data_IF_256144747888
#
_entry.id   IF_256144747888
#
_cell.length_a   1.000
_cell.length_b   1.000
_cell.length_c   1.000
_cell.angle_alpha   90.00
_cell.angle_beta   90.00
_cell.angle_gamma   90.00
#
_symmetry.space_group_name_H-M   'P 1'
#
loop_
_entity.id
_entity.type
_entity.pdbx_description
1 polymer ?
#
# COMPACT_ATOMS: atom_id res chain seq x y z
N UNK A 1 15.25 -21.18 8.57
CA UNK A 1 16.08 -20.84 9.36
C UNK A 1 16.87 -19.20 9.35
N UNK A 2 17.32 -18.28 10.61
CA UNK A 2 17.92 -17.55 10.15
C UNK A 2 19.58 -17.83 10.45
N UNK A 3 19.52 -17.62 9.18
CA UNK A 3 21.54 -17.95 8.90
C UNK A 3 22.13 -16.31 9.58
N UNK A 4 23.61 -16.28 10.13
CA UNK A 4 24.38 -15.20 10.19
C UNK A 4 25.66 -15.34 8.67
N UNK A 5 25.73 -14.32 8.25
CA UNK A 5 26.96 -14.33 6.87
C UNK A 5 28.15 -14.40 7.70
N UNK A 6 28.34 -13.67 8.56
CA UNK A 6 29.69 -14.13 9.60
C UNK A 6 29.71 -15.54 10.24
N UNK A 7 30.13 -15.93 10.28
CA UNK A 7 30.36 -17.44 10.88
C UNK A 7 30.70 -17.60 12.58
N UNK A 8 29.72 -18.43 13.37
CA UNK A 8 30.45 -18.28 15.09
C UNK A 8 31.77 -17.80 15.04
N UNK A 9 32.62 -16.86 15.87
CA UNK A 9 33.43 -17.07 16.76
C UNK A 9 34.35 -17.98 17.06
N UNK A 10 33.01 -18.32 18.23
CA UNK A 10 34.06 -20.07 18.38
C UNK A 10 33.41 -21.11 17.95
N UNK A 11 33.02 -21.01 16.63
CA UNK A 11 32.52 -22.48 15.39
C UNK A 11 31.38 -23.39 16.09
N UNK A 12 30.95 -23.13 17.32
CA UNK A 12 29.84 -23.69 17.79
C UNK A 12 28.55 -23.71 17.69
N UNK A 13 27.98 -22.89 16.55
CA UNK A 13 26.88 -22.78 16.40
C UNK A 13 26.88 -22.28 14.61
N UNK A 14 26.11 -22.96 13.63
CA UNK A 14 26.05 -22.80 12.43
C UNK A 14 24.38 -21.69 12.12
N UNK A 15 24.42 -20.93 12.69
CA UNK A 15 23.11 -20.11 12.23
C UNK A 15 23.58 -18.81 12.83
N UNK A 16 22.17 -17.93 13.11
CA UNK A 16 22.04 -16.93 13.88
C UNK A 16 22.78 -16.91 15.14
N UNK A 17 23.72 -16.12 15.82
CA UNK A 17 23.78 -16.12 17.31
C UNK A 17 22.63 -15.73 18.52
N UNK A 18 21.71 -14.97 18.19
CA UNK A 18 21.02 -14.54 18.82
C UNK A 18 19.46 -16.37 19.12
N UNK A 19 19.73 -16.68 17.62
CA UNK A 19 19.37 -18.43 17.93
C UNK A 19 20.53 -19.33 18.54
N UNK A 20 21.36 -18.93 19.23
CA UNK A 20 22.41 -20.31 19.71
C UNK A 20 21.72 -20.36 21.04
N UNK A 21 21.46 -21.68 21.41
CA UNK A 21 21.03 -22.04 22.72
C UNK A 21 22.41 -21.70 24.18
N UNK A 22 23.35 -21.31 23.59
CA UNK A 22 24.27 -20.72 24.72
C UNK A 22 24.52 -19.07 24.58
N UNK A 23 23.64 -18.05 23.83
CA UNK A 23 23.69 -17.01 23.70
C UNK A 23 23.74 -16.33 25.13
N UNK A 24 22.41 -16.54 25.71
CA UNK A 24 22.66 -16.07 27.56
C UNK A 24 23.81 -15.91 28.00
N UNK A 25 25.09 -16.91 27.92
CA UNK A 25 26.27 -17.64 28.66
C UNK A 25 27.99 -17.35 27.63
N UNK A 26 27.28 -16.63 26.79
CA UNK A 26 28.13 -16.63 25.79
C UNK A 26 28.95 -15.41 25.71
N UNK A 27 29.93 -15.29 26.19
CA UNK A 27 30.70 -14.13 25.93
C UNK A 27 30.64 -13.24 24.89
N UNK A 28 31.04 -13.42 23.97
CA UNK A 28 30.99 -13.18 22.47
C UNK A 28 29.76 -13.15 21.51
N UNK A 29 28.84 -12.87 22.52
CA UNK A 29 27.45 -13.06 22.12
C UNK A 29 27.13 -11.66 20.85
N UNK A 30 26.27 -11.81 19.93
CA UNK A 30 25.99 -10.78 19.38
C UNK A 30 24.82 -9.60 19.82
N UNK A 31 25.21 -8.48 20.01
CA UNK A 31 24.35 -7.63 20.76
C UNK A 31 23.50 -7.02 19.69
N UNK A 32 23.40 -7.22 18.42
CA UNK A 32 22.24 -6.52 17.42
C UNK A 32 21.33 -7.56 17.33
N UNK A 33 20.42 -7.14 17.27
CA UNK A 33 18.87 -8.08 16.69
C UNK A 33 18.93 -8.35 15.79
N UNK A 34 18.32 -9.52 14.51
CA UNK A 34 18.80 -10.01 13.36
C UNK A 34 18.15 -9.19 12.58
N UNK A 35 17.07 -8.50 12.64
CA UNK A 35 16.48 -7.64 12.09
C UNK A 35 17.21 -5.80 11.95
N UNK A 36 17.89 -5.42 12.85
CA UNK A 36 18.87 -4.51 12.72
C UNK A 36 20.60 -5.19 12.34
N UNK A 37 21.12 -5.93 12.28
CA UNK A 37 22.21 -6.17 12.11
C UNK A 37 23.01 -5.84 10.96
N UNK A 38 22.06 -6.04 9.92
CA UNK A 38 22.45 -6.44 8.09
C UNK A 38 22.88 -7.61 7.75
N UNK A 39 23.29 -7.95 8.63
CA UNK A 39 24.21 -9.60 8.36
C UNK A 39 23.27 -11.24 8.72
N UNK A 40 22.41 -10.87 9.15
CA UNK A 40 21.54 -11.89 9.48
C UNK A 40 21.12 -12.31 8.26
N UNK A 41 20.36 -13.63 7.49
CA UNK A 41 20.11 -14.07 6.16
C UNK A 41 19.16 -14.89 6.78
N UNK A 42 17.66 -14.52 6.09
CA UNK A 42 16.24 -14.84 6.36
C UNK A 42 15.89 -15.99 5.24
N UNK A 43 15.85 -17.29 5.50
CA UNK A 43 15.65 -17.96 4.19
C UNK A 43 14.41 -17.48 3.93
N UNK A 44 13.81 -18.02 2.78
CA UNK A 44 12.32 -17.69 2.11
C UNK A 44 10.76 -17.52 2.62
N UNK A 45 11.46 -19.14 3.45
CA UNK A 45 10.05 -19.48 4.42
C UNK A 45 10.35 -18.62 5.82
N UNK A 46 10.90 -18.20 6.24
CA UNK A 46 10.84 -17.88 7.67
C UNK A 46 10.96 -16.07 7.66
N UNK A 47 11.65 -15.96 6.51
CA UNK A 47 11.16 -14.47 6.41
C UNK A 47 9.94 -14.23 5.68
N UNK A 48 9.32 -15.09 5.21
CA UNK A 48 7.42 -14.53 5.33
C UNK A 48 6.81 -14.66 6.63
N UNK A 49 6.99 -15.56 6.95
CA UNK A 49 6.87 -15.63 8.60
C UNK A 49 6.98 -14.32 9.22
N UNK A 50 8.32 -14.30 9.65
CA UNK A 50 8.29 -12.80 10.02
C UNK A 50 8.41 -11.48 9.60
N UNK A 51 7.99 -11.14 7.93
CA UNK A 51 7.30 -10.35 7.78
C UNK A 51 5.98 -10.01 7.88
N UNK A 52 5.16 -11.73 8.15
CA UNK A 52 3.63 -11.18 8.46
C UNK A 52 3.46 -11.39 9.87
N UNK A 53 4.41 -11.79 10.84
CA UNK A 53 4.19 -11.20 11.98
C UNK A 53 4.37 -10.08 12.18
N UNK A 54 5.88 -9.36 11.97
CA UNK A 54 6.31 -8.05 11.97
C UNK A 54 5.02 -6.55 11.53
N UNK A 55 4.88 -7.25 10.16
CA UNK A 55 3.56 -6.33 9.34
C UNK A 55 2.05 -6.64 9.71
N UNK A 56 1.74 -7.56 11.06
CA UNK A 56 0.22 -8.13 10.73
C UNK A 56 -0.37 -6.79 11.09
N UNK A 57 -0.34 -5.94 12.48
CA UNK A 57 -0.43 -4.39 12.35
C UNK A 57 -0.77 -4.11 11.61
N UNK A 58 0.16 -3.44 10.92
CA UNK A 58 0.02 -2.74 9.50
C UNK A 58 -1.06 -3.19 8.18
N UNK A 59 -0.58 -4.69 8.50
CA UNK A 59 -1.66 -5.27 7.04
C UNK A 59 -3.26 -5.22 7.74
N UNK A 60 -3.69 -4.97 9.01
CA UNK A 60 -5.36 -5.18 9.15
C UNK A 60 -5.28 -3.44 9.27
N UNK A 61 -4.31 -2.76 9.80
CA UNK A 61 -4.95 -1.44 9.04
C UNK A 61 -5.09 -1.02 8.04
N UNK A 62 -4.36 -1.14 6.81
CA UNK A 62 -4.73 -1.26 5.79
C UNK A 62 -5.61 -1.80 5.42
N UNK A 63 -6.25 -2.87 5.47
CA UNK A 63 -7.60 -3.86 5.12
C UNK A 63 -8.71 -3.07 6.60
N UNK A 64 -8.46 -2.60 7.05
CA UNK A 64 -9.73 -1.37 7.54
C UNK A 64 -9.74 -0.41 7.09
N UNK A 65 -8.83 0.31 6.60
CA UNK A 65 -8.75 1.34 6.08
C UNK A 65 -9.44 1.58 4.71
N UNK A 66 -8.84 1.08 3.83
CA UNK A 66 -9.73 0.31 3.08
C UNK A 66 -10.87 0.01 2.95
N UNK A 67 -11.71 -0.46 4.12
CA UNK A 67 -13.29 -1.00 4.01
C UNK A 67 -13.59 0.22 4.28
N UNK A 68 -13.55 1.44 5.05
CA UNK A 68 -13.70 2.52 5.64
C UNK A 68 -13.72 3.49 4.46
N UNK A 69 -12.44 3.48 3.90
CA UNK A 69 -12.40 4.50 2.44
C UNK A 69 -13.60 3.67 0.95
N UNK A 70 -13.79 2.52 1.03
CA UNK A 70 -15.08 2.29 0.05
C UNK A 70 -16.14 2.35 0.74
N UNK A 71 -16.68 2.69 1.97
CA UNK A 71 -17.81 3.05 2.89
C UNK A 71 -18.23 4.46 2.57
N UNK A 72 -16.51 5.19 2.97
CA UNK A 72 -17.02 6.69 2.51
C UNK A 72 -17.40 7.14 1.18
N UNK A 73 -16.61 6.48 0.22
CA UNK A 73 -16.66 7.02 -0.91
C UNK A 73 -18.12 6.70 -1.43
N UNK A 74 -18.82 5.48 -0.98
CA UNK A 74 -20.31 5.15 -1.03
C UNK A 74 -21.23 6.52 -0.35
N UNK A 75 -20.85 6.90 0.25
CA UNK A 75 -21.60 7.69 1.54
C UNK A 75 -21.02 9.23 1.09
N UNK A 76 -20.16 9.53 0.56
CA UNK A 76 -19.41 11.03 -0.36
C UNK A 76 -20.66 11.30 -1.97
N UNK A 77 -20.57 9.59 -2.56
CA UNK A 77 -21.40 9.89 -3.52
C UNK A 77 -23.28 10.51 -3.64
N UNK A 78 -23.86 9.43 -2.41
CA UNK A 78 -25.11 9.60 -1.90
C UNK A 78 -25.54 11.13 -1.39
N UNK A 79 -24.58 11.66 -1.00
CA UNK A 79 -24.37 12.63 0.51
C UNK A 79 -24.59 13.86 -1.26
N UNK A 80 -23.28 13.52 -2.04
CA UNK A 80 -23.35 14.43 -3.15
C UNK A 80 -24.78 14.48 -4.18
N UNK A 81 -24.97 13.62 -4.20
CA UNK A 81 -26.31 13.61 -4.98
C UNK A 81 -27.62 13.93 -4.06
N UNK A 82 -27.69 14.05 -3.27
CA UNK A 82 -28.73 14.32 -2.52
C UNK A 82 -28.73 16.12 -2.26
N UNK A 83 -27.39 16.31 -2.05
CA UNK A 83 -26.82 18.25 -1.92
C UNK A 83 -27.71 18.69 -3.36
N UNK A 84 -26.60 18.03 -5.16
CA UNK A 84 -27.28 18.19 -6.21
C UNK A 84 -28.32 18.58 -6.34
N UNK A 85 -29.84 17.49 -5.76
CA UNK A 85 -30.95 16.93 -5.88
C UNK A 85 -32.09 18.12 -5.25
N UNK A 86 -31.28 18.65 -3.95
CA UNK A 86 -31.72 19.95 -3.20
C UNK A 86 -31.75 20.71 -3.74
N UNK A 87 -30.28 21.23 -4.01
CA UNK A 87 -29.72 22.46 -4.95
C UNK A 87 -30.68 22.34 -6.69
N UNK A 88 -30.95 21.82 -6.98
CA UNK A 88 -31.75 21.83 -8.06
C UNK A 88 -33.57 22.00 -8.05
N UNK A 89 -33.92 21.28 -6.62
CA UNK A 89 -35.30 21.18 -6.20
C UNK A 89 -35.74 23.12 -5.81
N UNK A 90 -34.44 23.18 -5.09
CA UNK A 90 -34.45 24.81 -4.68
C UNK A 90 -33.58 25.71 -5.71
N UNK A 91 -33.80 25.52 -6.96
CA UNK A 91 -32.84 26.23 -7.66
C UNK A 91 -31.52 27.36 -7.11
N UNK A 92 -30.80 26.40 -6.22
CA UNK A 92 -29.65 27.06 -5.62
C UNK A 92 -27.93 26.92 -6.54
N UNK A 93 -28.26 28.18 -7.25
CA UNK A 93 -26.72 27.75 -8.53
C UNK A 93 -25.01 27.86 -7.13
N UNK A 94 -25.57 28.49 -6.39
CA UNK A 94 -23.93 28.55 -5.35
C UNK A 94 -24.20 28.72 -4.26
N UNK A 95 -23.95 28.02 -3.03
CA UNK A 95 -24.46 28.15 -1.26
C UNK A 95 -22.99 28.35 -0.88
N UNK A 96 -22.83 29.09 -0.33
CA UNK A 96 -21.81 29.06 0.49
C UNK A 96 -21.88 29.61 2.20
N UNK A 97 -21.06 28.18 2.91
CA UNK A 97 -21.65 27.85 4.20
C UNK A 97 -19.74 28.32 5.19
N UNK A 98 -19.86 28.39 6.51
CA UNK A 98 -18.34 28.78 6.70
C UNK A 98 -17.44 27.75 6.60
N UNK A 99 -17.97 26.50 6.61
CA UNK A 99 -17.14 25.06 6.00
C UNK A 99 -16.99 24.93 4.46
N UNK A 100 -18.00 25.09 4.17
CA UNK A 100 -18.60 24.43 2.94
C UNK A 100 -18.81 25.51 1.72
N UNK A 101 -18.29 25.66 -0.07
CA UNK A 101 -18.13 26.50 -0.74
C UNK A 101 -19.60 25.36 -2.24
N UNK A 102 -20.28 25.60 -2.06
CA UNK A 102 -20.99 24.12 -3.01
C UNK A 102 -21.20 24.94 -4.36
N UNK A 103 -21.06 25.14 -5.48
CA UNK A 103 -21.23 25.28 -7.01
C UNK A 103 -22.02 24.69 -7.62
N UNK A 104 -23.06 24.78 -8.31
CA UNK A 104 -24.04 23.44 -8.95
C UNK A 104 -22.63 23.43 -10.38
N UNK A 105 -22.43 22.26 -10.34
CA UNK A 105 -21.62 22.40 -11.77
C UNK A 105 -22.53 21.38 -12.80
N UNK A 106 -22.82 22.25 -14.01
CA UNK A 106 -23.89 20.95 -15.00
C UNK A 106 -22.87 19.91 -15.56
N UNK A 107 -23.67 19.23 -15.93
CA UNK A 107 -23.36 18.21 -16.45
C UNK A 107 -22.24 18.21 -17.38
N UNK A 108 -20.74 18.18 -17.57
CA UNK A 108 -19.77 18.26 -18.35
C UNK A 108 -19.36 17.06 -18.43
N UNK A 109 -19.53 16.65 -19.95
CA UNK A 109 -18.91 15.30 -20.09
C UNK A 109 -17.26 15.49 -20.45
N UNK A 110 -16.46 14.37 -19.80
CA UNK A 110 -15.48 14.60 -19.34
C UNK A 110 -14.68 13.22 -20.87
N UNK A 111 -14.76 13.43 -21.99
CA UNK A 111 -14.14 13.00 -23.08
C UNK A 111 -12.33 12.79 -22.80
N UNK A 112 -12.70 10.87 -21.97
CA UNK A 112 -10.92 10.83 -21.84
C UNK A 112 -10.41 9.52 -23.20
N UNK A 113 -9.31 9.78 -23.33
CA UNK A 113 -8.59 8.66 -24.42
C UNK A 113 -8.77 7.53 -23.72
N UNK A 114 -9.27 6.49 -24.55
CA UNK A 114 -8.97 5.18 -24.57
C UNK A 114 -7.58 4.87 -24.98
N UNK A 115 -6.33 5.12 -23.80
CA UNK A 115 -5.12 4.76 -24.36
C UNK A 115 -4.99 3.46 -24.73
N UNK A 116 -5.64 2.14 -24.35
CA UNK A 116 -5.99 0.99 -24.93
C UNK A 116 -6.35 0.83 -26.46
N UNK A 117 -7.04 1.52 -27.16
CA UNK A 117 -7.40 1.49 -28.25
C UNK A 117 -6.42 2.57 -29.05
N UNK A 118 -5.96 3.75 -28.58
CA UNK A 118 -5.13 4.04 -29.01
C UNK A 118 -3.78 3.59 -29.51
N UNK A 119 -3.25 2.78 -28.31
CA UNK A 119 -2.17 2.02 -28.54
C UNK A 119 -2.27 0.85 -29.74
N UNK A 120 -3.68 0.00 -29.70
CA UNK A 120 -3.66 -0.92 -30.79
C UNK A 120 -3.62 -0.44 -32.35
N UNK A 121 -4.62 0.50 -32.78
CA UNK A 121 -4.62 1.51 -34.03
C UNK A 121 -3.41 2.19 -34.59
N UNK A 122 -3.23 2.84 -32.94
CA UNK A 122 -1.68 3.75 -33.55
C UNK A 122 -0.43 3.62 -32.27
N UNK A 123 0.06 2.40 -32.90
CA UNK A 123 1.22 2.14 -32.02
C UNK A 123 2.48 3.35 -31.93
N UNK A 124 2.71 3.90 -33.24
CA UNK A 124 3.75 4.77 -33.68
C UNK A 124 3.60 6.12 -32.83
N UNK A 125 2.04 6.56 -32.71
CA UNK A 125 1.45 8.03 -32.20
C UNK A 125 1.78 7.65 -30.43
N UNK A 126 1.14 6.46 -30.18
CA UNK A 126 1.03 6.11 -28.68
C UNK A 126 2.49 6.46 -27.80
N UNK A 127 3.75 5.79 -28.63
CA UNK A 127 5.00 5.77 -28.63
C UNK A 127 5.82 7.02 -28.68
N UNK A 128 5.50 7.81 -29.49
CA UNK A 128 5.60 9.39 -29.64
C UNK A 128 5.32 9.99 -28.24
N UNK A 129 3.51 10.21 -28.11
CA UNK A 129 2.84 10.49 -27.05
C UNK A 129 3.25 10.21 -25.46
N UNK A 130 3.98 9.24 -25.23
CA UNK A 130 4.27 8.64 -23.96
C UNK A 130 5.58 9.22 -23.77
N UNK A 131 5.43 10.03 -22.22
CA UNK A 131 6.45 10.06 -21.19
C UNK A 131 6.36 8.89 -20.55
N UNK A 132 8.01 8.36 -20.28
CA UNK A 132 8.62 7.97 -19.49
C UNK A 132 8.74 8.01 -18.05
N UNK A 133 8.49 8.12 -17.13
CA UNK A 133 9.23 9.02 -16.13
C UNK A 133 9.31 7.55 -15.23
N UNK A 134 10.56 7.47 -14.37
CA UNK A 134 11.04 6.52 -13.47
C UNK A 134 9.90 6.74 -12.13
N UNK A 135 9.19 5.39 -11.68
CA UNK A 135 8.42 5.62 -10.71
C UNK A 135 9.37 4.71 -9.54
N UNK A 136 9.35 5.29 -8.41
CA UNK A 136 10.00 4.42 -7.49
C UNK A 136 8.96 3.49 -7.45
N UNK A 137 9.70 2.22 -6.84
CA UNK A 137 8.72 0.70 -6.45
C UNK A 137 7.70 1.00 -5.81
N UNK A 138 6.46 0.45 -5.62
CA UNK A 138 5.16 0.74 -4.99
C UNK A 138 4.72 -0.58 -4.81
N UNK A 139 4.33 -0.88 -3.35
CA UNK A 139 3.19 -1.87 -2.79
C UNK A 139 1.82 -2.27 -3.43
N UNK A 140 1.58 -3.13 -3.72
CA UNK A 140 0.45 -2.83 -5.22
C UNK A 140 -0.45 -3.73 -4.19
N UNK A 141 -1.48 -3.13 -3.24
CA UNK A 141 -2.27 -3.71 -2.29
C UNK A 141 -4.10 -4.02 -3.00
N UNK A 142 -4.13 -5.28 -2.98
CA UNK A 142 -5.48 -5.95 -3.39
C UNK A 142 -6.23 -6.58 -2.51
N UNK A 143 -7.49 -5.89 -2.07
CA UNK A 143 -8.56 -6.70 -0.91
C UNK A 143 -8.65 -8.29 -2.09
N UNK A 144 -8.46 -9.32 -1.71
CA UNK A 144 -9.04 -10.53 -1.76
C UNK A 144 -10.80 -10.32 -1.34
N UNK A 145 -10.94 -11.13 -2.18
CA UNK A 145 -12.23 -10.74 -2.13
C UNK A 145 -13.55 -10.54 -0.25
N UNK A 146 -14.25 -9.67 -0.69
CA UNK A 146 -14.93 -9.99 0.81
C UNK A 146 -16.37 -10.95 0.15
N UNK A 147 -16.08 -12.52 0.64
CA UNK A 147 -17.24 -13.54 -0.08
C UNK A 147 -18.49 -12.88 0.61
N UNK A 148 -19.51 -12.76 0.34
CA UNK A 148 -20.62 -11.95 0.94
C UNK A 148 -21.29 -13.79 1.60
#
# INVERSE_FOLDING_TARGET
MIKCENPCPLGKFDGCCHKCPSFHTCPDACSEHPDKCGTATFDEETSLQEFQQSQLATLNAIASLTAHKKAIEEQEKTMKAALYDAMVKFGIKKFESDVLNLTLVEPTTSTSIDAAKLKKKYPAIAAECSKSSAKAGYVKITLKGGEK
#
